data_IF_243224952904
#
_entry.id   IF_243224952904
#
_cell.length_a   1.000
_cell.length_b   1.000
_cell.length_c   1.000
_cell.angle_alpha   90.00
_cell.angle_beta   90.00
_cell.angle_gamma   90.00
#
_symmetry.space_group_name_H-M   'P 1'
#
loop_
_entity.id
_entity.type
_entity.pdbx_description
1 polymer ?
#
# COMPACT_ATOMS: atom_id res chain seq x y z
N UNK A 1 1.64 15.55 -10.46
CA UNK A 1 0.35 14.99 -10.28
C UNK A 1 -0.91 16.20 -10.68
N UNK A 2 -2.26 15.56 -11.31
CA UNK A 2 -3.10 16.19 -11.47
C UNK A 2 -4.37 15.59 -10.39
N UNK A 3 -4.70 16.85 -9.08
CA UNK A 3 -5.67 16.35 -8.54
C UNK A 3 -6.64 16.54 -9.47
N UNK A 4 -7.90 15.88 -8.84
CA UNK A 4 -9.17 15.05 -9.35
C UNK A 4 -9.76 14.89 -8.10
N UNK A 5 -11.17 15.90 -7.91
CA UNK A 5 -11.84 16.42 -7.04
C UNK A 5 -11.23 16.55 -5.41
N UNK A 6 -9.89 17.12 -5.55
CA UNK A 6 -9.30 17.39 -4.26
C UNK A 6 -8.41 16.21 -3.62
N UNK A 7 -8.59 15.39 -4.27
CA UNK A 7 -7.80 13.86 -3.91
C UNK A 7 -6.32 13.92 -5.17
N UNK A 8 -5.33 13.61 -4.30
CA UNK A 8 -4.50 13.03 -5.24
C UNK A 8 -3.69 11.80 -4.82
N UNK A 9 -3.68 10.85 -5.54
CA UNK A 9 -3.22 9.02 -5.69
C UNK A 9 -1.92 9.11 -6.07
N UNK A 10 -1.28 9.03 -5.14
CA UNK A 10 0.54 8.80 -5.64
C UNK A 10 1.31 7.22 -5.20
N UNK A 11 1.64 7.10 -5.61
CA UNK A 11 2.77 6.10 -4.90
C UNK A 11 4.09 6.57 -4.08
N UNK A 12 4.45 7.74 -4.89
CA UNK A 12 5.31 8.85 -4.26
C UNK A 12 5.23 9.98 -3.42
N UNK A 13 5.08 10.03 -2.33
CA UNK A 13 4.89 11.04 -1.22
C UNK A 13 5.55 12.31 -1.25
N UNK A 14 7.11 11.85 -1.86
CA UNK A 14 8.13 13.39 -1.92
C UNK A 14 7.75 14.10 -2.94
N UNK A 15 7.21 13.43 -4.57
CA UNK A 15 6.45 14.33 -5.55
C UNK A 15 5.30 14.90 -4.76
N UNK A 16 4.87 14.73 -3.95
CA UNK A 16 3.30 15.74 -3.82
C UNK A 16 3.90 16.44 -2.61
N UNK A 17 4.64 16.44 -1.78
CA UNK A 17 5.14 17.23 -0.93
C UNK A 17 5.48 18.33 -1.27
N UNK A 18 5.74 18.72 -2.59
CA UNK A 18 6.13 19.97 -3.46
C UNK A 18 4.99 20.66 -3.87
N UNK A 19 3.74 20.18 -3.96
CA UNK A 19 2.66 20.42 -3.66
C UNK A 19 1.85 21.38 -3.06
N UNK A 20 2.37 20.86 -1.52
CA UNK A 20 2.16 20.98 -0.17
C UNK A 20 3.31 22.25 0.25
N UNK A 21 2.32 23.59 0.61
CA UNK A 21 3.14 24.55 0.89
C UNK A 21 2.62 25.55 2.73
N UNK A 22 2.84 26.69 2.46
CA UNK A 22 2.69 27.13 3.87
C UNK A 22 0.42 27.72 3.39
N UNK A 23 0.26 27.21 2.51
CA UNK A 23 -1.38 27.73 2.01
C UNK A 23 -1.59 26.21 1.71
N UNK A 24 -1.12 25.67 1.13
CA UNK A 24 -1.54 24.25 0.11
C UNK A 24 -1.70 23.04 1.21
N UNK A 25 -2.20 22.96 1.99
CA UNK A 25 -2.41 21.53 3.21
C UNK A 25 -2.75 20.69 3.08
N UNK A 26 -2.04 19.27 3.03
CA UNK A 26 -2.44 18.19 2.50
C UNK A 26 -2.66 17.34 4.13
N UNK A 27 -3.74 16.50 3.77
CA UNK A 27 -3.92 14.96 5.09
C UNK A 27 -3.69 13.48 4.35
N UNK A 28 -2.85 13.04 4.67
CA UNK A 28 -2.04 11.78 3.88
C UNK A 28 -3.22 10.67 4.90
N UNK A 29 -3.70 9.56 3.61
CA UNK A 29 -3.87 8.44 4.33
C UNK A 29 -3.63 7.08 3.47
N UNK A 30 -3.39 5.98 3.82
CA UNK A 30 -3.22 4.92 3.09
C UNK A 30 -4.04 3.60 3.53
N UNK A 31 -4.23 2.71 2.25
CA UNK A 31 -4.89 1.55 2.74
C UNK A 31 -3.56 0.31 2.44
N UNK A 32 -3.25 -0.56 3.70
CA UNK A 32 -2.07 -1.35 3.41
C UNK A 32 -2.43 -2.64 3.13
N UNK A 33 -2.09 -3.52 2.28
CA UNK A 33 -2.13 -5.11 1.88
C UNK A 33 -0.77 -5.53 1.94
N UNK A 34 -0.76 -6.79 2.20
CA UNK A 34 0.34 -7.29 2.91
C UNK A 34 1.21 -7.57 1.87
N UNK A 35 2.37 -7.51 1.95
CA UNK A 35 3.25 -6.98 0.96
C UNK A 35 3.76 -8.25 -0.34
N UNK A 36 3.18 -9.59 0.53
CA UNK A 36 3.67 -10.37 -0.77
C UNK A 36 2.23 -10.35 -1.35
N UNK A 37 1.06 -10.14 -0.97
CA UNK A 37 0.00 -10.46 -1.98
C UNK A 37 -0.51 -9.45 -2.80
N UNK A 38 0.53 -7.83 -2.28
CA UNK A 38 1.03 -6.59 -3.01
C UNK A 38 1.76 -7.26 -4.51
N UNK A 39 3.03 -8.00 -4.05
CA UNK A 39 4.19 -8.24 -4.60
C UNK A 39 3.43 -9.23 -6.13
N UNK A 40 2.56 -9.98 -5.43
CA UNK A 40 1.37 -11.27 -6.20
C UNK A 40 1.01 -10.43 -7.53
N UNK A 41 0.08 -9.11 -6.86
CA UNK A 41 -0.42 -7.82 -7.36
C UNK A 41 -0.14 -7.06 -9.11
N UNK A 42 1.07 -6.91 -8.28
CA UNK A 42 2.60 -6.28 -9.09
C UNK A 42 3.10 -7.12 -10.16
N UNK A 43 3.10 -8.47 -9.73
CA UNK A 43 3.39 -9.80 -11.07
C UNK A 43 2.27 -9.51 -12.08
N UNK A 44 1.09 -9.96 -11.28
CA UNK A 44 -0.08 -10.26 -12.72
C UNK A 44 -0.18 -9.21 -13.76
N UNK A 45 0.00 -7.64 -12.89
CA UNK A 45 -0.06 -6.73 -13.97
C UNK A 45 0.95 -6.36 -14.62
N UNK A 46 2.46 -6.92 -14.22
CA UNK A 46 3.60 -6.95 -15.14
C UNK A 46 3.83 -7.48 -16.68
N UNK A 47 2.81 -8.76 -15.87
CA UNK A 47 2.68 -9.71 -17.11
C UNK A 47 1.72 -9.32 -18.30
N UNK A 48 0.54 -8.55 -17.68
CA UNK A 48 -0.19 -7.70 -19.01
C UNK A 48 0.83 -6.81 -19.45
N UNK A 49 1.69 -6.00 -19.07
CA UNK A 49 2.16 -4.99 -19.68
C UNK A 49 3.51 -5.84 -20.29
N UNK A 50 4.07 -6.93 -20.30
CA UNK A 50 4.96 -7.25 -20.56
C UNK A 50 4.80 -9.02 -21.26
N UNK A 51 3.77 -9.67 -21.85
CA UNK A 51 3.53 -10.51 -21.88
C UNK A 51 4.78 -11.97 -22.68
N UNK A 52 6.03 -11.66 -22.97
CA UNK A 52 7.23 -12.01 -23.84
C UNK A 52 8.30 -12.03 -22.36
N UNK A 53 8.67 -10.89 -21.77
CA UNK A 53 10.10 -11.18 -20.79
C UNK A 53 9.36 -11.59 -19.43
N UNK A 54 8.55 -10.76 -18.75
CA UNK A 54 8.06 -11.36 -17.37
C UNK A 54 6.91 -12.19 -17.28
N UNK A 55 6.22 -12.05 -18.34
CA UNK A 55 4.99 -12.93 -18.93
C UNK A 55 5.68 -15.02 -18.53
N UNK A 56 6.28 -14.72 -18.98
CA UNK A 56 7.06 -16.21 -19.35
C UNK A 56 8.01 -16.76 -18.14
N UNK A 57 7.50 -15.65 -16.74
CA UNK A 57 7.88 -16.37 -15.29
C UNK A 57 6.89 -17.66 -14.83
N UNK A 58 7.27 -18.64 -14.91
CA UNK A 58 6.51 -19.70 -14.04
C UNK A 58 6.10 -19.83 -13.10
N UNK A 59 7.16 -19.41 -11.83
CA UNK A 59 6.49 -19.42 -10.42
C UNK A 59 7.18 -18.14 -10.15
N UNK A 60 6.71 -17.77 -8.43
CA UNK A 60 6.92 -16.89 -7.50
C UNK A 60 8.25 -16.57 -7.22
N UNK A 61 8.67 -17.97 -7.14
CA UNK A 61 10.47 -17.98 -6.40
C UNK A 61 11.29 -17.65 -7.67
N UNK A 62 10.78 -18.07 -8.69
CA UNK A 62 11.60 -17.52 -9.78
C UNK A 62 11.28 -15.77 -9.69
N UNK A 63 10.42 -15.29 -9.87
CA UNK A 63 9.65 -13.58 -9.71
C UNK A 63 10.94 -12.84 -8.63
N UNK A 64 10.51 -13.78 -7.25
CA UNK A 64 11.56 -13.21 -6.17
C UNK A 64 12.84 -13.13 -6.24
N UNK A 65 13.86 -13.71 -7.33
CA UNK A 65 15.06 -13.78 -7.18
C UNK A 65 14.73 -12.89 -8.81
N UNK A 66 13.83 -12.63 -9.81
CA UNK A 66 14.27 -12.09 -10.92
C UNK A 66 14.19 -10.21 -10.56
N UNK A 67 14.99 -9.92 -11.57
CA UNK A 67 15.15 -8.23 -11.46
C UNK A 67 14.04 -7.45 -11.47
N UNK A 68 12.62 -8.45 -12.01
CA UNK A 68 11.42 -7.19 -12.01
C UNK A 68 10.54 -7.00 -10.83
N UNK A 69 11.26 -7.71 -9.86
CA UNK A 69 10.44 -7.39 -8.25
C UNK A 69 11.01 -6.06 -7.84
N UNK A 70 10.25 -5.63 -7.37
CA UNK A 70 10.55 -3.86 -6.50
C UNK A 70 9.98 -4.57 -5.12
N UNK A 71 11.85 -5.19 -4.64
CA UNK A 71 11.44 -5.65 -3.35
C UNK A 71 11.65 -4.56 -2.05
N UNK A 72 10.55 -4.59 -1.26
CA UNK A 72 10.96 -3.48 -0.22
C UNK A 72 10.14 -2.13 -0.40
N UNK A 73 9.48 -2.06 -1.45
CA UNK A 73 9.09 -0.95 -2.37
C UNK A 73 7.70 -0.37 -1.31
N UNK A 74 7.27 -0.63 -0.20
CA UNK A 74 6.97 0.33 0.19
C UNK A 74 7.67 1.28 1.42
N UNK A 75 9.03 0.41 2.04
CA UNK A 75 9.45 1.50 3.11
C UNK A 75 10.48 2.31 1.79
N UNK A 76 10.95 1.81 0.79
CA UNK A 76 11.11 2.73 -0.01
C UNK A 76 10.71 4.25 -0.59
N UNK A 77 9.18 3.62 -0.91
CA UNK A 77 8.58 4.73 -1.14
C UNK A 77 8.39 6.14 -0.02
N UNK A 78 7.87 5.66 1.22
CA UNK A 78 7.98 6.13 2.35
C UNK A 78 9.18 7.01 2.85
N UNK A 79 10.24 6.79 2.97
CA UNK A 79 11.53 7.34 3.08
C UNK A 79 12.15 7.59 2.31
N UNK A 80 11.95 7.57 0.93
CA UNK A 80 12.11 8.49 -0.31
C UNK A 80 13.99 7.84 -0.51
N UNK A 81 13.75 6.59 -0.64
CA UNK A 81 15.08 6.01 -1.05
C UNK A 81 15.27 5.64 -2.49
N UNK A 82 15.96 6.37 -2.92
CA UNK A 82 16.31 6.09 -4.88
C UNK A 82 16.05 4.74 -5.49
N UNK A 83 15.79 4.92 -6.79
CA UNK A 83 15.77 3.65 -7.37
C UNK A 83 17.29 2.58 -7.32
N UNK A 84 18.10 3.02 -7.42
CA UNK A 84 19.15 2.71 -7.47
C UNK A 84 19.98 2.16 -6.01
N UNK A 85 19.25 2.57 -5.37
CA UNK A 85 19.51 2.04 -4.03
C UNK A 85 18.72 1.05 -3.26
N UNK A 86 19.21 0.56 -1.79
CA UNK A 86 18.59 -1.00 -1.48
C UNK A 86 18.78 -0.51 -0.20
N UNK A 87 16.98 -0.40 0.18
CA UNK A 87 16.35 0.00 0.97
C UNK A 87 17.27 -0.75 2.67
N UNK A 88 17.33 -0.15 3.80
CA UNK A 88 18.18 -0.79 5.18
C UNK A 88 17.20 -0.47 6.22
N UNK A 89 17.60 -0.87 7.48
CA UNK A 89 16.73 -0.89 9.02
C UNK A 89 16.77 0.38 9.14
N UNK A 90 17.90 1.66 8.57
CA UNK A 90 17.19 3.14 8.84
C UNK A 90 15.94 3.87 8.08
N UNK A 91 16.06 3.47 6.96
CA UNK A 91 14.81 3.52 6.06
C UNK A 91 13.90 3.21 6.66
N UNK A 92 13.45 1.69 7.44
CA UNK A 92 12.30 1.21 7.84
C UNK A 92 12.12 2.04 8.95
N UNK A 93 12.63 2.83 9.85
CA UNK A 93 12.66 3.60 10.91
C UNK A 93 12.09 4.97 10.31
N UNK A 94 12.61 5.82 9.21
CA UNK A 94 11.79 6.67 8.45
C UNK A 94 10.42 6.41 8.09
N UNK A 95 10.35 5.44 7.37
CA UNK A 95 9.18 4.91 7.09
C UNK A 95 8.07 4.49 7.85
N UNK A 96 8.78 4.61 8.76
CA UNK A 96 7.72 3.53 10.70
C UNK A 96 7.41 5.34 11.23
N UNK A 97 8.28 6.56 11.09
CA UNK A 97 8.41 7.49 11.07
C UNK A 97 6.84 8.45 10.84
N UNK A 98 7.32 8.17 9.06
CA UNK A 98 6.13 9.15 8.17
C UNK A 98 5.15 8.27 8.50
N UNK A 99 4.62 6.74 7.99
CA UNK A 99 3.64 6.39 8.91
C UNK A 99 2.97 6.53 10.01
N UNK A 100 3.54 6.68 11.06
CA UNK A 100 2.97 7.11 12.23
C UNK A 100 2.46 8.79 12.40
N UNK A 101 3.11 9.83 12.09
CA UNK A 101 3.21 11.17 12.01
C UNK A 101 2.17 11.64 10.74
N UNK A 102 2.04 11.40 9.62
CA UNK A 102 1.75 11.82 8.67
C UNK A 102 0.13 11.40 7.83
N UNK A 103 -0.05 9.47 8.71
CA UNK A 103 -0.93 8.88 7.74
C UNK A 103 -2.18 8.72 8.84
N UNK A 104 -3.06 9.14 7.84
CA UNK A 104 -4.32 7.80 8.71
C UNK A 104 -4.60 6.45 7.75
N UNK A 105 -3.77 5.79 8.97
CA UNK A 105 -3.67 4.21 8.53
C UNK A 105 -4.62 3.50 8.55
N UNK A 106 -5.15 2.86 7.08
CA UNK A 106 -5.98 1.73 7.05
C UNK A 106 -5.69 0.77 6.39
N UNK A 107 -6.13 -0.92 6.49
CA UNK A 107 -5.67 -2.14 6.64
C UNK A 107 -7.00 -2.60 5.70
N UNK A 108 -6.24 -3.35 4.65
CA UNK A 108 -7.21 -3.80 3.46
C UNK A 108 -8.30 -4.77 4.07
N UNK A 109 -7.61 -6.09 5.05
CA UNK A 109 -8.47 -6.78 5.72
C UNK A 109 -9.28 -6.44 6.41
N UNK A 110 -9.01 -4.98 7.13
CA UNK A 110 -10.00 -4.51 8.16
C UNK A 110 -10.93 -3.25 6.97
N UNK A 111 -10.68 -3.46 5.46
CA UNK A 111 -11.44 -2.65 4.83
C UNK A 111 -12.61 -1.45 5.15
N UNK A 112 -13.68 -1.99 5.29
CA UNK A 112 -14.75 -1.34 5.88
C UNK A 112 -14.53 -0.49 7.15
N UNK A 113 -13.64 -0.91 8.38
CA UNK A 113 -13.70 -0.44 8.96
C UNK A 113 -12.50 0.80 8.71
N UNK A 114 -11.83 0.62 7.73
CA UNK A 114 -10.71 1.65 7.51
C UNK A 114 -11.09 2.80 6.59
N UNK A 115 -12.16 2.39 5.58
CA UNK A 115 -12.60 3.17 4.90
C UNK A 115 -13.70 4.48 5.78
N UNK A 116 -14.08 3.81 6.65
CA UNK A 116 -15.29 4.23 7.98
C UNK A 116 -14.40 5.47 8.09
N UNK A 117 -12.94 5.04 9.28
CA UNK A 117 -12.25 6.00 9.33
C UNK A 117 -11.58 6.93 8.78
N UNK A 118 -11.16 6.76 7.63
CA UNK A 118 -10.82 7.63 6.43
C UNK A 118 -11.68 8.22 5.98
N UNK A 119 -12.93 8.48 6.07
CA UNK A 119 -14.17 9.26 5.76
C UNK A 119 -14.61 10.18 7.17
N UNK A 120 -14.87 9.54 8.31
CA UNK A 120 -14.58 10.64 9.29
C UNK A 120 -13.83 11.95 9.89
N UNK A 121 -12.84 11.00 9.50
CA UNK A 121 -11.46 11.81 9.76
C UNK A 121 -11.37 13.16 8.49
N UNK A 122 -12.00 12.62 7.38
CA UNK A 122 -11.70 13.80 6.20
C UNK A 122 -13.17 14.61 6.24
N UNK A 123 -14.12 14.02 6.84
CA UNK A 123 -15.38 14.53 7.06
C UNK A 123 -16.18 14.61 5.22
N UNK A 124 -15.57 13.09 4.75
CA UNK A 124 -16.72 12.88 3.72
C UNK A 124 -17.78 12.54 4.01
N UNK A 125 -18.79 13.22 2.99
CA UNK A 125 -19.58 12.67 2.89
C UNK A 125 -20.35 12.64 1.72
N UNK A 126 -21.14 11.54 1.06
CA UNK A 126 -21.53 10.63 0.03
C UNK A 126 -22.86 11.50 -0.46
N UNK A 127 -22.59 11.84 -1.88
CA UNK A 127 -24.15 12.39 -2.32
C UNK A 127 -24.53 11.21 -3.04
N UNK A 128 -26.43 11.11 -2.83
CA UNK A 128 -27.27 10.72 -3.03
C UNK A 128 -26.75 9.01 -4.14
N UNK A 129 -26.63 8.14 -3.57
CA UNK A 129 -26.14 7.10 -4.27
C UNK A 129 -24.66 6.71 -4.01
N UNK A 130 -23.96 7.52 -3.47
CA UNK A 130 -22.25 7.10 -3.24
C UNK A 130 -21.74 5.89 -2.67
N UNK A 131 -23.01 5.63 -1.50
CA UNK A 131 -22.74 4.75 -0.65
C UNK A 131 -23.12 3.29 -1.24
N UNK A 132 -23.76 2.70 -2.51
CA UNK A 132 -24.04 1.93 -3.42
C UNK A 132 -22.47 1.73 -4.24
N UNK A 133 -21.49 2.87 -4.54
CA UNK A 133 -20.01 2.92 -4.67
C UNK A 133 -19.42 2.66 -3.89
N UNK A 134 -19.51 2.89 -2.64
CA UNK A 134 -18.14 2.46 -1.93
C UNK A 134 -18.52 0.80 -1.28
N UNK A 135 -19.94 0.27 -1.33
CA UNK A 135 -20.51 -1.18 -0.71
C UNK A 135 -19.90 -1.66 -2.01
N UNK A 136 -19.94 -1.50 -3.28
CA UNK A 136 -19.60 -2.32 -4.49
C UNK A 136 -17.57 -2.28 -4.41
N UNK A 137 -17.08 -1.32 -4.37
CA UNK A 137 -15.76 -1.26 -4.28
C UNK A 137 -15.14 -2.44 -3.05
N UNK A 138 -15.80 -2.35 -2.12
CA UNK A 138 -15.55 -2.78 -1.04
C UNK A 138 -15.74 -4.75 -1.45
N UNK A 139 -16.63 -4.80 -2.57
CA UNK A 139 -17.18 -6.00 -2.79
C UNK A 139 -16.10 -6.80 -3.69
N UNK A 140 -15.80 -5.83 -4.79
CA UNK A 140 -14.48 -5.85 -5.49
C UNK A 140 -13.58 -6.35 -4.83
N UNK A 141 -12.81 -5.46 -4.20
CA UNK A 141 -11.72 -5.29 -3.47
C UNK A 141 -11.64 -6.74 -3.05
N UNK A 142 -12.87 -7.46 -2.18
CA UNK A 142 -13.17 -9.26 -1.39
C UNK A 142 -12.86 -10.08 -2.44
N UNK A 143 -13.58 -9.90 -3.66
CA UNK A 143 -13.10 -10.99 -4.52
C UNK A 143 -11.74 -11.02 -4.78
N UNK A 144 -10.82 -9.82 -5.05
CA UNK A 144 -9.83 -10.01 -5.31
C UNK A 144 -8.63 -9.86 -4.49
N UNK A 145 -8.79 -10.62 -3.09
CA UNK A 145 -8.27 -11.08 -2.56
C UNK A 145 -8.72 -12.53 -1.83
N UNK A 146 -9.51 -13.18 -2.69
CA UNK A 146 -10.35 -14.85 -2.54
C UNK A 146 -8.77 -15.57 -3.50
N UNK A 147 -8.11 -14.46 -4.45
CA UNK A 147 -7.11 -15.53 -5.32
C UNK A 147 -5.57 -15.23 -4.35
N UNK A 148 -5.68 -15.05 -3.66
CA UNK A 148 -4.09 -14.47 -3.03
C UNK A 148 -3.35 -15.71 -2.47
N UNK A 149 -2.04 -15.74 -2.88
CA UNK A 149 -1.65 -17.30 -2.55
C UNK A 149 -0.82 -17.57 -1.32
N UNK A 150 -1.19 -18.57 -1.46
CA UNK A 150 -1.23 -19.77 0.37
C UNK A 150 -0.09 -19.14 1.20
N UNK A 151 -0.61 -18.71 2.33
CA UNK A 151 0.63 -18.21 3.78
C UNK A 151 1.60 -19.64 3.47
N UNK A 152 2.58 -19.43 3.58
CA UNK A 152 3.61 -20.64 3.79
C UNK A 152 3.82 -21.36 2.95
N UNK A 153 3.22 -21.58 1.95
CA UNK A 153 3.82 -21.49 0.09
C UNK A 153 5.31 -21.45 -0.09
N UNK A 154 6.49 -22.16 -0.73
CA UNK A 154 7.37 -22.06 -1.08
C UNK A 154 7.31 -20.43 -1.90
N UNK A 155 6.52 -20.13 -2.69
CA UNK A 155 6.39 -18.62 -3.36
C UNK A 155 6.19 -17.40 -2.09
N UNK A 156 5.14 -17.90 -1.34
CA UNK A 156 4.98 -16.85 -0.42
C UNK A 156 5.84 -16.68 0.54
N UNK A 157 7.23 -17.39 1.04
CA UNK A 157 8.07 -17.48 1.98
C UNK A 157 9.38 -16.71 1.49
N UNK A 158 9.56 -17.29 -0.27
CA UNK A 158 10.24 -16.28 -0.90
C UNK A 158 10.20 -14.93 -1.43
N UNK A 159 9.12 -14.50 -1.48
CA UNK A 159 8.27 -13.11 -1.56
C UNK A 159 8.39 -12.60 0.16
N UNK A 160 8.35 -13.17 0.73
CA UNK A 160 8.17 -12.39 2.51
C UNK A 160 9.46 -12.68 2.51
N UNK A 161 10.43 -13.12 2.46
CA UNK A 161 12.13 -12.68 2.66
C UNK A 161 12.08 -11.96 1.44
N UNK A 162 11.97 -11.79 0.55
CA UNK A 162 12.60 -10.25 -0.40
C UNK A 162 12.23 -9.34 0.10
N UNK A 163 11.24 -9.58 0.73
CA UNK A 163 9.99 -8.28 0.86
C UNK A 163 10.24 -7.45 2.59
N UNK A 164 11.40 -8.10 3.79
CA UNK A 164 11.60 -8.43 4.96
C UNK A 164 11.05 -6.92 5.84
N UNK A 165 11.25 -6.13 5.34
CA UNK A 165 11.52 -4.59 5.39
C UNK A 165 10.27 -4.13 5.83
N UNK A 166 9.21 -4.63 4.37
CA UNK A 166 7.75 -4.34 3.88
C UNK A 166 6.96 -5.10 4.85
N UNK A 167 7.28 -6.30 5.10
CA UNK A 167 6.80 -7.07 6.28
C UNK A 167 6.71 -6.61 7.67
N UNK A 168 8.13 -5.95 8.24
CA UNK A 168 8.12 -5.29 9.46
C UNK A 168 7.32 -3.68 9.39
N UNK A 169 7.32 -3.16 8.04
CA UNK A 169 6.49 -1.84 8.36
C UNK A 169 4.98 -2.32 8.19
N UNK A 170 4.61 -3.38 7.91
CA UNK A 170 3.38 -4.01 7.41
C UNK A 170 2.62 -4.32 8.99
N UNK A 171 3.38 -5.16 9.32
CA UNK A 171 3.21 -5.34 11.05
C UNK A 171 3.22 -3.89 11.89
N UNK A 172 3.87 -2.90 12.00
CA UNK A 172 3.67 -1.50 12.13
C UNK A 172 2.51 -0.79 11.82
N UNK A 173 2.02 -0.94 10.40
CA UNK A 173 0.71 -0.54 10.02
C UNK A 173 -0.66 -0.73 10.75
N UNK A 174 -0.37 -2.01 10.89
CA UNK A 174 -1.22 -3.22 11.57
C UNK A 174 -1.44 -2.96 13.28
N UNK A 175 -0.25 -2.37 14.20
CA UNK A 175 -0.06 -1.52 15.37
C UNK A 175 -0.95 -0.23 15.66
N UNK A 176 -0.23 0.35 14.38
CA UNK A 176 -1.14 2.09 14.58
C UNK A 176 -2.60 2.12 13.90
N UNK A 177 -3.10 0.75 13.17
CA UNK A 177 -4.59 1.08 12.86
C UNK A 177 -5.07 0.59 14.14
N UNK A 178 -4.69 -0.48 14.52
CA UNK A 178 -5.67 -0.10 15.77
C UNK A 178 -5.42 0.73 16.72
N UNK A 179 -3.83 1.72 17.31
CA UNK A 179 -4.01 2.62 18.20
C UNK A 179 -4.57 4.08 17.50
N UNK A 180 -5.08 3.94 16.46
CA UNK A 180 -5.67 4.94 15.75
C UNK A 180 -7.17 4.97 15.88
N UNK A 181 -7.76 4.02 16.66
CA UNK A 181 -9.04 3.79 17.05
C UNK A 181 -9.65 4.98 18.12
N UNK A 182 -8.30 4.92 18.91
CA UNK A 182 -8.74 6.05 19.87
C UNK A 182 -9.28 7.47 19.68
N UNK A 183 -8.59 7.48 18.25
CA UNK A 183 -8.86 8.97 17.64
C UNK A 183 -10.22 9.17 17.46
N UNK A 184 -11.51 8.48 17.38
CA UNK A 184 -12.31 8.60 17.01
C UNK A 184 -13.92 8.18 17.58
N UNK A 185 -13.29 8.23 19.16
CA UNK A 185 -14.45 7.76 20.27
C UNK A 185 -15.12 9.20 20.69
#
# INVERSE_FOLDING_TARGET
LKPEDGVVLTPDIWNAIDYLDGINHGRLFALFLHPVHRAVRMLAQQKEEDPIGIGRLGTLEEYARSKYLEANWMVRHLAGVPKSDTPNANDLAVAKEVMRTKFIVGMVPYKDGSLKRIEEYLGWVYPKGGVNCRQRAIADATAAEMSNVKEGSPGWVALAKANDLDIKLYEYANHLFFAQKDMFV
#
